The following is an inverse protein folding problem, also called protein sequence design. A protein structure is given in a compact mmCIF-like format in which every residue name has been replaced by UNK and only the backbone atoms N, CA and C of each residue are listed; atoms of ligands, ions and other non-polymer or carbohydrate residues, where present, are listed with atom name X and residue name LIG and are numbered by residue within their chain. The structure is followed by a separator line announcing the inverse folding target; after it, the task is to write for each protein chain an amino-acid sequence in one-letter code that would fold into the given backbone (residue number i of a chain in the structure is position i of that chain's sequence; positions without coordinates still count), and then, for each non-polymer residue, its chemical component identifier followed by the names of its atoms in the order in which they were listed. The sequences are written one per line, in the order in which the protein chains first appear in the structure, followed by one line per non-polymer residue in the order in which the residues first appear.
data_IF_147571736632
#
_entry.id   IF_147571736632
#
_cell.length_a   1.000
_cell.length_b   1.000
_cell.length_c   1.000
_cell.angle_alpha   90.00
_cell.angle_beta   90.00
_cell.angle_gamma   90.00
#
_symmetry.space_group_name_H-M   'P 1'
#
loop_
_entity.id
_entity.type
_entity.pdbx_description
1 polymer ?
#
# COMPACT_ATOMS: atom_id res chain seq x y z
N UNK A 1 16.05 -6.60 9.69
CA UNK A 1 15.22 -7.90 9.39
C UNK A 1 13.95 -7.01 8.40
N UNK A 2 13.60 -7.84 7.36
CA UNK A 2 12.27 -7.37 6.93
C UNK A 2 11.50 -7.66 7.76
N UNK A 3 10.16 -6.60 7.68
CA UNK A 3 8.68 -7.03 8.44
C UNK A 3 7.51 -6.68 7.61
N UNK A 4 6.90 -7.77 7.82
CA UNK A 4 5.58 -7.97 6.84
C UNK A 4 4.59 -7.42 7.21
N UNK A 5 3.48 -6.37 6.32
CA UNK A 5 2.55 -5.88 6.80
C UNK A 5 1.31 -6.66 6.02
N UNK A 6 0.41 -7.17 6.32
CA UNK A 6 -0.86 -7.21 5.52
C UNK A 6 -1.60 -6.33 5.82
N UNK A 7 -2.23 -5.69 4.49
CA UNK A 7 -3.48 -4.75 4.52
C UNK A 7 -4.53 -5.74 3.78
N UNK A 8 -5.59 -5.82 5.50
CA UNK A 8 -6.80 -6.53 5.34
C UNK A 8 -7.61 -5.78 4.43
N UNK A 9 -8.01 -6.90 3.37
CA UNK A 9 -8.93 -6.58 2.07
C UNK A 9 -10.19 -7.71 1.96
N UNK A 10 -11.34 -7.01 1.55
CA UNK A 10 -12.32 -8.25 1.95
C UNK A 10 -13.66 -7.19 0.70
N UNK A 11 -13.85 -7.98 -0.12
CA UNK A 11 -15.33 -7.82 -0.72
C UNK A 11 -16.40 -8.67 -1.10
N UNK A 12 -17.74 -7.91 -1.07
CA UNK A 12 -18.87 -8.51 -0.68
C UNK A 12 -19.67 -9.56 -1.61
N UNK A 13 -18.85 -9.27 -2.84
CA UNK A 13 -18.74 -9.89 -4.12
C UNK A 13 -17.86 -11.09 -3.90
N UNK A 14 -18.73 -12.17 -4.20
CA UNK A 14 -18.22 -13.40 -4.36
C UNK A 14 -17.87 -13.20 -6.14
N UNK A 15 -16.17 -13.60 -6.42
CA UNK A 15 -15.50 -13.72 -7.84
C UNK A 15 -15.04 -12.71 -8.17
N UNK A 16 -14.80 -11.37 -6.69
CA UNK A 16 -14.06 -9.97 -7.11
C UNK A 16 -12.67 -10.78 -7.17
N UNK A 17 -11.89 -9.54 -7.90
CA UNK A 17 -10.44 -9.60 -7.56
C UNK A 17 -9.88 -8.26 -6.68
N UNK A 18 -9.48 -8.61 -5.74
CA UNK A 18 -8.58 -7.31 -5.03
C UNK A 18 -7.51 -7.30 -5.03
N UNK A 19 -6.98 -6.04 -5.16
CA UNK A 19 -5.45 -5.85 -5.69
C UNK A 19 -5.24 -4.39 -5.16
N UNK A 20 -3.76 -4.12 -4.57
CA UNK A 20 -3.32 -2.82 -4.16
C UNK A 20 -2.33 -2.39 -4.82
N UNK A 21 -2.00 -1.40 -5.15
CA UNK A 21 -1.10 -0.83 -6.35
C UNK A 21 -0.49 0.43 -5.00
N UNK A 22 0.17 1.04 -5.16
CA UNK A 22 0.94 2.12 -4.77
C UNK A 22 -0.34 3.44 -5.13
N UNK A 23 -0.68 4.21 -4.23
CA UNK A 23 -1.55 5.53 -4.56
C UNK A 23 -0.32 6.36 -5.35
N UNK A 24 -0.99 7.10 -6.28
CA UNK A 24 -0.34 7.47 -7.21
C UNK A 24 -0.90 9.67 -7.72
N UNK A 25 0.51 10.46 -7.80
CA UNK A 25 0.20 12.01 -8.08
C UNK A 25 -0.15 12.14 -9.93
N UNK A 26 -1.63 11.22 -10.05
CA UNK A 26 -2.17 11.51 -11.67
C UNK A 26 -3.00 12.35 -11.87
N UNK A 27 -4.47 12.29 -12.16
CA UNK A 27 -5.28 13.56 -12.14
C UNK A 27 -6.16 13.81 -10.91
N UNK A 28 -6.26 12.82 -10.55
CA UNK A 28 -6.24 12.95 -9.29
C UNK A 28 -5.23 12.52 -8.21
N UNK A 29 -4.83 13.68 -7.20
CA UNK A 29 -3.76 13.28 -6.06
C UNK A 29 -4.03 12.53 -4.83
N UNK A 30 -3.51 11.09 -5.26
CA UNK A 30 -3.84 9.93 -4.63
C UNK A 30 -2.85 10.18 -3.02
N UNK A 31 -2.11 9.96 -3.51
CA UNK A 31 -0.52 10.07 -2.29
C UNK A 31 -0.09 11.82 -1.98
N UNK A 32 -0.40 12.79 -2.81
CA UNK A 32 0.04 14.42 -2.12
C UNK A 32 1.43 14.28 -1.84
N UNK A 33 1.87 14.20 -0.86
CA UNK A 33 3.43 14.13 -0.83
C UNK A 33 4.63 12.93 0.05
N UNK A 34 3.71 11.73 -0.02
CA UNK A 34 3.66 10.93 0.57
C UNK A 34 3.99 9.52 -0.65
N UNK A 35 3.82 9.65 -1.50
CA UNK A 35 3.96 8.65 -2.42
C UNK A 35 5.11 8.02 -2.50
N UNK A 36 5.07 6.48 -3.21
CA UNK A 36 6.28 5.63 -2.62
C UNK A 36 7.16 6.02 -4.26
N UNK A 37 8.26 6.21 -4.43
CA UNK A 37 9.33 5.58 -3.17
C UNK A 37 9.89 6.58 -2.07
N UNK A 38 9.39 7.97 -2.31
CA UNK A 38 9.81 9.05 -1.67
C UNK A 38 9.55 9.12 -0.20
N UNK A 39 8.50 8.31 0.12
CA UNK A 39 7.91 8.49 1.65
C UNK A 39 8.63 6.77 2.46
N UNK A 40 8.84 5.74 1.75
CA UNK A 40 9.63 4.84 1.89
C UNK A 40 11.10 3.97 1.45
N UNK A 41 11.89 3.45 2.21
CA UNK A 41 13.03 2.61 1.53
C UNK A 41 12.74 2.38 0.30
N UNK A 42 13.66 1.98 -0.37
CA UNK A 42 13.52 1.64 -2.10
C UNK A 42 13.38 0.37 -2.29
N UNK A 43 14.00 -0.40 -1.21
CA UNK A 43 13.53 -1.39 -0.91
C UNK A 43 12.23 -2.37 -0.52
N UNK A 44 11.16 -1.57 -0.22
CA UNK A 44 10.05 -1.88 0.37
C UNK A 44 9.10 -2.35 -1.18
N UNK A 45 8.15 -3.67 -1.23
CA UNK A 45 7.75 -4.41 -2.17
C UNK A 45 6.29 -3.98 -1.84
N UNK A 46 5.39 -3.94 -2.29
CA UNK A 46 4.00 -4.56 -2.50
C UNK A 46 3.28 -5.61 -3.30
N UNK A 47 3.25 -6.56 -2.73
CA UNK A 47 3.10 -7.64 -3.42
C UNK A 47 1.87 -8.32 -2.72
N UNK A 48 0.82 -8.78 -3.65
CA UNK A 48 -1.02 -9.22 -3.11
C UNK A 48 -1.31 -8.67 -1.54
N UNK A 49 -0.99 -7.04 -1.64
CA UNK A 49 -1.81 -6.53 -0.41
C UNK A 49 -0.53 -6.51 0.54
N UNK A 50 0.62 -7.04 0.53
CA UNK A 50 1.26 -7.27 1.71
C UNK A 50 2.57 -6.29 1.22
N UNK A 51 2.75 -5.72 2.18
CA UNK A 51 3.92 -4.50 2.08
C UNK A 51 5.04 -5.33 3.00
N UNK A 52 5.91 -5.85 2.13
CA UNK A 52 7.32 -5.85 2.74
C UNK A 52 8.20 -5.01 2.80
N UNK A 53 8.41 -4.38 4.39
CA UNK A 53 9.14 -3.01 4.38
C UNK A 53 10.52 -3.54 5.26
N UNK A 54 11.81 -2.67 4.49
CA UNK A 54 13.26 -2.72 6.06
C UNK A 54 13.20 -1.67 6.05
N UNK A 55 13.08 -1.05 7.64
CA UNK A 55 13.31 -0.13 8.03
C UNK A 55 14.86 0.18 8.39
N UNK A 56 15.76 0.90 7.75
CA UNK A 56 16.97 1.50 8.43
C UNK A 56 17.29 2.12 9.25
N UNK A 57 16.46 3.00 9.78
CA UNK A 57 16.53 4.33 10.78
C UNK A 57 15.82 3.61 11.76
N UNK A 58 15.85 3.97 12.80
CA UNK A 58 15.16 3.66 14.15
C UNK A 58 14.70 5.36 14.60
N UNK A 59 14.06 5.61 15.02
CA UNK A 59 13.05 6.31 16.22
C UNK A 59 12.19 7.30 15.23
N UNK A 60 11.59 6.98 13.33
CA UNK A 60 11.73 7.62 12.62
C UNK A 60 10.27 7.00 12.22
N UNK A 61 9.36 7.91 11.46
CA UNK A 61 7.96 7.54 10.50
C UNK A 61 8.23 7.56 9.25
N UNK A 62 7.42 6.35 8.75
CA UNK A 62 7.27 6.46 7.63
C UNK A 62 5.90 6.39 6.94
N UNK A 63 5.16 6.99 5.82
CA UNK A 63 3.82 6.92 5.34
C UNK A 63 3.76 6.15 4.37
N UNK A 64 2.60 5.58 4.43
CA UNK A 64 2.16 4.60 3.43
C UNK A 64 0.64 4.93 2.67
N UNK A 65 1.46 5.27 1.24
CA UNK A 65 -0.01 5.43 0.31
C UNK A 65 -0.53 4.73 -0.48
N UNK A 66 -1.72 3.56 -0.14
CA UNK A 66 -2.10 3.15 -1.49
C UNK A 66 -3.48 2.79 -1.76
N UNK A 67 -3.91 2.28 -3.04
CA UNK A 67 -5.08 2.10 -3.33
C UNK A 67 -5.51 0.73 -3.22
N UNK A 68 -6.60 0.20 -2.79
CA UNK A 68 -7.28 -0.85 -2.67
C UNK A 68 -8.36 -0.94 -3.36
N UNK A 69 -8.02 -1.76 -5.08
CA UNK A 69 -8.72 -1.46 -5.70
C UNK A 69 -9.46 -2.95 -5.67
N UNK A 70 -10.98 -3.12 -6.32
CA UNK A 70 -12.08 -4.04 -6.84
C UNK A 70 -11.84 -4.37 -8.20
N UNK A 71 -11.92 -5.21 -8.73
CA UNK A 71 -12.03 -5.65 -10.40
C UNK A 71 -12.80 -7.32 -10.24
N UNK A 72 -14.32 -6.73 -11.37
CA UNK A 72 -15.28 -7.81 -11.25
C UNK A 72 -14.58 -9.52 -11.67
N UNK A 73 -13.20 -9.43 -11.66
CA UNK A 73 -12.10 -10.52 -12.09
C UNK A 73 -11.36 -10.36 -12.65
N UNK A 74 -10.00 -11.64 -12.45
CA UNK A 74 -8.59 -11.52 -12.69
C UNK A 74 -8.42 -11.40 -13.86
N UNK A 75 -9.13 -10.83 -15.16
CA UNK A 75 -8.79 -10.23 -16.19
C UNK A 75 -9.00 -9.25 -16.98
N UNK A 76 -10.19 -8.50 -15.74
CA UNK A 76 -10.26 -7.17 -15.63
C UNK A 76 -9.27 -6.34 -15.59
N UNK A 77 -8.79 -5.07 -16.32
CA UNK A 77 -8.17 -4.29 -16.41
C UNK A 77 -8.81 -2.69 -15.66
N UNK A 78 -10.09 -2.59 -15.75
CA UNK A 78 -11.06 -1.37 -15.14
C UNK A 78 -11.10 -1.78 -13.44
N UNK A 79 -10.86 -0.87 -12.34
CA UNK A 79 -11.15 -1.29 -11.29
C UNK A 79 -13.03 -0.55 -11.22
N UNK A 80 -13.57 -1.53 -10.47
CA UNK A 80 -15.37 -0.38 -10.33
C UNK A 80 -15.36 0.09 -8.94
N UNK A 81 -14.16 -0.36 -7.53
CA UNK A 81 -14.19 0.74 -7.13
C UNK A 81 -12.49 0.65 -6.66
N UNK A 82 -12.22 1.94 -6.14
CA UNK A 82 -10.79 2.62 -5.69
C UNK A 82 -11.17 3.18 -4.64
N UNK A 83 -10.08 2.28 -3.35
CA UNK A 83 -10.37 2.98 -1.58
C UNK A 83 -9.16 3.37 -1.52
N UNK A 84 -8.90 4.74 -0.86
CA UNK A 84 -7.67 4.78 -0.28
C UNK A 84 -7.30 4.44 1.02
N UNK A 85 -5.81 4.06 1.10
CA UNK A 85 -5.59 3.17 2.20
C UNK A 85 -4.50 4.21 2.69
N UNK A 86 -3.86 5.00 3.95
CA UNK A 86 -3.01 5.76 4.23
C UNK A 86 -2.56 5.55 5.58
N UNK A 87 -1.23 5.14 6.08
CA UNK A 87 -1.31 4.92 7.52
C UNK A 87 0.31 4.95 7.82
N UNK A 88 0.90 5.41 8.62
CA UNK A 88 2.15 5.72 9.46
C UNK A 88 2.70 4.61 10.12
N UNK A 89 3.82 3.77 10.08
CA UNK A 89 4.68 2.95 10.30
C UNK A 89 5.85 3.49 11.16
N UNK A 90 5.59 3.71 12.61
CA UNK A 90 7.04 4.09 13.39
C UNK A 90 7.71 3.02 13.82
N UNK A 91 8.91 2.99 13.56
CA UNK A 91 9.76 2.24 13.80
C UNK A 91 10.82 2.46 14.71
N UNK A 92 10.65 1.39 15.98
CA UNK A 92 11.51 1.59 17.49
C UNK A 92 12.78 1.75 17.56
N UNK A 93 13.34 2.61 18.51
CA UNK A 93 14.66 2.19 18.61
C UNK A 93 15.05 0.57 19.02
N UNK A 94 16.50 0.09 18.56
CA UNK A 94 16.89 -0.73 19.79
C UNK A 94 17.28 -0.82 20.53
N UNK A 95 16.75 -1.30 21.68
CA UNK A 95 16.66 -1.12 23.11
C UNK A 95 18.44 -1.24 23.73
#
# INVERSE_FOLDING_TARGET
TTNLINIPVSDVNVGDDLRCRWAINGIVNECSSICYPGALPNNTILSNCTLSFMSIVPGVWYSVALQVEDFINTTSNSPMSSVPVQFLIYVQPTP
#
